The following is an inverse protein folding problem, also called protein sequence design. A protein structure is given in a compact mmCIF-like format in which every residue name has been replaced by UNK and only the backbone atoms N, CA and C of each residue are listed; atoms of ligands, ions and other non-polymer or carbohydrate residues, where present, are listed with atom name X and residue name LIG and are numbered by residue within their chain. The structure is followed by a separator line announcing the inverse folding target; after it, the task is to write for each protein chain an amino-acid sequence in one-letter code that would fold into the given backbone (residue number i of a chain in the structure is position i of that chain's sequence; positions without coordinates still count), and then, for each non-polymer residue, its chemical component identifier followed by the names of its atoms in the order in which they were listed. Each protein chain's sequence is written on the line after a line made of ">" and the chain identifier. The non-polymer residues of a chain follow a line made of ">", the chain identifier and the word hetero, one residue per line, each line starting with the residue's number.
data_IF_778172839524
#
_entry.id   IF_778172839524
#
_cell.length_a   1.000
_cell.length_b   1.000
_cell.length_c   1.000
_cell.angle_alpha   90.00
_cell.angle_beta   90.00
_cell.angle_gamma   90.00
#
_symmetry.space_group_name_H-M   'P 1'
#
loop_
_entity.id
_entity.type
_entity.pdbx_description
1 polymer ?
#
# COMPACT_ATOMS: atom_id res chain seq x y z
N UNK A 1 -14.44 -42.84 7.91
CA UNK A 1 -13.53 -43.02 6.60
C UNK A 1 -13.57 -42.13 5.97
N UNK A 2 -13.02 -41.15 5.90
CA UNK A 2 -12.77 -39.78 4.92
C UNK A 2 -11.32 -39.93 4.74
N UNK A 3 -10.89 -40.41 3.85
CA UNK A 3 -9.41 -40.73 3.85
C UNK A 3 -9.47 -41.23 2.33
N UNK A 4 -9.71 -40.85 1.01
CA UNK A 4 -9.97 -41.23 -0.29
C UNK A 4 -9.91 -40.32 -1.54
N UNK A 5 -9.69 -39.04 -1.22
CA UNK A 5 -8.95 -38.61 -2.23
C UNK A 5 -7.85 -37.27 -2.45
N UNK A 6 -6.87 -38.40 -2.35
CA UNK A 6 -5.47 -37.62 -2.17
C UNK A 6 -4.76 -38.05 -3.19
N UNK A 7 -5.13 -39.11 -4.24
CA UNK A 7 -4.16 -39.65 -5.27
C UNK A 7 -4.55 -39.44 -6.24
N UNK A 8 -5.59 -38.59 -7.19
CA UNK A 8 -5.77 -38.07 -8.06
C UNK A 8 -5.52 -36.80 -9.00
N UNK A 9 -4.52 -36.55 -7.77
CA UNK A 9 -3.80 -35.20 -8.62
C UNK A 9 -1.81 -35.50 -9.56
N UNK A 10 -1.56 -36.72 -9.62
CA UNK A 10 -0.07 -37.06 -9.06
C UNK A 10 0.03 -37.86 -10.82
N UNK A 11 -0.52 -37.18 -11.89
CA UNK A 11 -0.15 -37.66 -13.01
C UNK A 11 0.88 -37.37 -13.80
N UNK A 12 2.27 -38.46 -13.54
CA UNK A 12 3.50 -37.83 -13.89
C UNK A 12 3.13 -38.15 -15.10
N UNK A 13 3.69 -37.50 -16.17
CA UNK A 13 4.05 -37.61 -17.86
C UNK A 13 5.20 -37.18 -17.69
N UNK A 14 6.35 -38.01 -18.28
CA UNK A 14 7.54 -38.29 -18.54
C UNK A 14 7.97 -37.73 -19.89
N UNK A 15 8.91 -36.91 -19.84
CA UNK A 15 10.31 -36.22 -21.05
C UNK A 15 9.77 -36.44 -22.25
N UNK A 16 9.90 -35.14 -23.33
CA UNK A 16 10.93 -35.46 -24.07
C UNK A 16 11.58 -33.53 -24.37
N UNK A 17 12.72 -34.20 -24.20
CA UNK A 17 13.98 -32.99 -24.90
C UNK A 17 13.68 -32.97 -26.62
N UNK A 18 13.29 -31.90 -27.23
CA UNK A 18 13.83 -31.78 -28.12
C UNK A 18 14.00 -30.26 -28.88
N UNK A 19 15.15 -29.62 -29.31
CA UNK A 19 14.68 -28.03 -29.79
C UNK A 19 14.22 -28.16 -31.27
N UNK A 20 13.64 -26.75 -31.13
CA UNK A 20 13.78 -25.91 -32.26
C UNK A 20 13.56 -24.82 -32.10
N UNK A 21 14.95 -23.73 -32.46
CA UNK A 21 14.32 -22.40 -32.30
C UNK A 21 13.52 -21.82 -33.56
N UNK A 22 12.77 -21.32 -33.32
CA UNK A 22 11.59 -20.92 -34.80
C UNK A 22 11.62 -19.05 -33.97
N UNK A 23 11.87 -17.77 -34.35
CA UNK A 23 12.07 -16.82 -33.64
C UNK A 23 11.25 -16.09 -32.58
N UNK A 24 11.48 -15.63 -31.62
CA UNK A 24 10.82 -14.87 -30.87
C UNK A 24 10.60 -13.40 -31.50
N UNK A 25 9.94 -13.41 -32.23
CA UNK A 25 9.47 -11.74 -32.88
C UNK A 25 9.43 -11.24 -31.67
N UNK A 26 9.91 -10.45 -31.20
CA UNK A 26 9.73 -9.28 -30.29
C UNK A 26 8.13 -9.13 -30.10
N UNK A 27 7.41 -9.58 -28.75
CA UNK A 27 6.11 -9.14 -28.90
C UNK A 27 5.60 -7.77 -29.17
N UNK A 28 5.14 -7.53 -30.00
CA UNK A 28 5.02 -5.89 -30.25
C UNK A 28 4.23 -5.31 -28.42
N UNK A 29 4.89 -4.64 -27.58
CA UNK A 29 4.40 -4.33 -26.58
C UNK A 29 3.06 -2.87 -27.64
N UNK A 30 1.92 -3.55 -28.02
CA UNK A 30 0.81 -2.76 -28.29
C UNK A 30 0.90 -1.73 -27.31
N UNK A 31 0.94 -0.96 -27.53
CA UNK A 31 0.38 0.14 -26.31
C UNK A 31 -1.40 0.07 -26.13
N UNK A 32 -0.91 -0.31 -24.72
CA UNK A 32 -2.34 -0.85 -24.67
C UNK A 32 -3.16 0.65 -24.23
N UNK A 33 -3.36 1.39 -24.76
CA UNK A 33 -4.32 2.30 -24.20
C UNK A 33 -5.86 1.95 -24.11
N UNK A 34 -5.12 1.40 -22.84
CA UNK A 34 -6.81 1.23 -22.24
C UNK A 34 -7.68 2.24 -22.25
N UNK A 35 -8.99 2.19 -21.91
CA UNK A 35 -9.83 3.10 -21.81
C UNK A 35 -9.73 4.14 -21.07
N UNK A 36 -9.56 5.39 -21.41
CA UNK A 36 -9.07 6.80 -20.84
C UNK A 36 -9.78 6.49 -19.61
N UNK A 37 -9.42 6.27 -18.23
CA UNK A 37 -9.77 6.33 -17.30
C UNK A 37 -10.87 7.96 -17.23
N UNK A 38 -12.31 7.60 -17.07
CA UNK A 38 -12.55 8.94 -16.93
C UNK A 38 -12.21 9.78 -15.55
N UNK A 39 -11.79 11.16 -16.15
CA UNK A 39 -11.62 12.00 -14.47
C UNK A 39 -12.52 12.23 -13.82
N UNK A 40 -12.94 11.37 -12.68
CA UNK A 40 -14.09 11.51 -11.83
C UNK A 40 -13.96 12.86 -11.66
N UNK A 41 -14.86 14.13 -11.58
CA UNK A 41 -14.66 15.09 -10.70
C UNK A 41 -14.46 14.57 -10.05
N UNK A 42 -12.87 15.15 -9.38
CA UNK A 42 -12.67 15.10 -8.27
C UNK A 42 -13.55 16.11 -7.36
N UNK A 43 -14.57 15.85 -6.63
CA UNK A 43 -15.69 16.85 -5.56
C UNK A 43 -13.91 17.12 -4.54
N UNK A 44 -13.61 18.13 -4.56
CA UNK A 44 -12.49 18.44 -3.51
C UNK A 44 -13.65 19.55 -2.57
N UNK A 45 -14.08 18.93 -1.49
CA UNK A 45 -14.07 19.63 -0.13
C UNK A 45 -13.64 20.82 0.11
N UNK A 46 -14.62 21.64 0.18
CA UNK A 46 -14.15 22.99 0.42
C UNK A 46 -13.43 23.05 1.79
N UNK A 47 -12.59 24.25 2.73
CA UNK A 47 -11.90 24.39 4.35
C UNK A 47 -13.41 24.11 4.97
N UNK A 48 -14.01 24.76 4.81
CA UNK A 48 -15.51 24.93 5.71
C UNK A 48 -16.45 23.23 5.57
N UNK A 49 -16.39 22.47 4.91
CA UNK A 49 -17.00 21.54 4.25
C UNK A 49 -16.22 20.57 5.01
N UNK A 50 -15.33 20.43 4.94
CA UNK A 50 -13.95 19.60 5.56
C UNK A 50 -13.79 19.72 6.74
N UNK A 51 -14.10 20.95 7.48
CA UNK A 51 -13.88 20.96 9.06
C UNK A 51 -15.19 20.70 9.98
N UNK A 52 -16.26 21.14 8.82
CA UNK A 52 -17.54 20.63 9.30
C UNK A 52 -17.81 18.76 9.67
N UNK A 53 -17.07 18.20 8.24
CA UNK A 53 -16.71 16.65 8.42
C UNK A 53 -15.84 15.74 9.65
N UNK A 54 -15.10 16.75 9.89
CA UNK A 54 -13.95 16.53 10.67
C UNK A 54 -14.19 16.28 12.38
N UNK A 55 -15.23 17.50 12.23
CA UNK A 55 -15.72 17.50 13.64
C UNK A 55 -16.91 16.10 13.98
N UNK A 56 -17.64 15.74 13.11
CA UNK A 56 -18.21 14.10 12.78
C UNK A 56 -17.07 12.66 12.73
N UNK A 57 -16.62 12.75 12.22
CA UNK A 57 -15.43 11.45 11.10
C UNK A 57 -14.09 11.74 12.77
N UNK A 58 -13.91 12.63 12.83
CA UNK A 58 -12.43 13.02 13.72
C UNK A 58 -12.44 11.90 14.68
N UNK A 59 -13.50 12.25 15.74
CA UNK A 59 -13.37 10.90 16.72
C UNK A 59 -13.55 9.91 16.51
N UNK A 60 -14.20 9.11 15.37
CA UNK A 60 -13.88 7.39 14.92
C UNK A 60 -12.80 7.87 14.29
N UNK A 61 -11.70 8.60 13.76
CA UNK A 61 -10.73 8.12 13.77
C UNK A 61 -9.42 8.23 14.65
N UNK A 62 -9.36 9.07 15.66
CA UNK A 62 -9.21 8.85 17.16
C UNK A 62 -8.96 7.37 17.23
N UNK A 63 -10.10 6.89 17.73
CA UNK A 63 -10.96 5.65 18.29
C UNK A 63 -9.91 4.47 17.58
N UNK A 64 -10.24 4.41 16.28
CA UNK A 64 -9.45 3.60 15.50
C UNK A 64 -8.40 3.55 15.72
N UNK A 65 -7.32 4.97 15.38
CA UNK A 65 -5.54 5.08 16.00
C UNK A 65 -5.73 4.28 17.02
N UNK A 66 -6.41 4.77 18.15
CA UNK A 66 -6.29 3.86 19.32
C UNK A 66 -6.59 2.89 19.70
N UNK A 67 -6.99 1.93 18.51
CA UNK A 67 -6.89 0.63 18.21
C UNK A 67 -5.20 0.09 17.63
N UNK A 68 -4.98 0.99 16.64
CA UNK A 68 -3.60 0.73 15.73
C UNK A 68 -2.44 0.75 16.80
N UNK A 69 -2.73 1.44 18.04
CA UNK A 69 -1.66 1.96 18.95
C UNK A 69 -1.55 0.79 19.97
N UNK A 70 -2.38 0.35 20.66
CA UNK A 70 -2.56 -0.94 21.16
C UNK A 70 -2.14 -1.71 20.56
N UNK A 71 -2.07 -2.32 19.06
CA UNK A 71 -1.84 -3.71 18.58
C UNK A 71 -0.15 -3.35 17.75
N UNK A 72 0.16 -1.78 18.47
CA UNK A 72 2.21 -1.87 18.10
C UNK A 72 2.27 -2.29 19.78
N UNK A 73 1.79 -2.00 20.61
CA UNK A 73 2.30 -2.48 21.86
C UNK A 73 1.95 -3.46 22.30
N UNK A 74 0.84 -4.68 21.73
CA UNK A 74 0.85 -5.96 21.77
C UNK A 74 2.41 -6.41 21.21
N UNK A 75 2.48 -6.22 19.45
CA UNK A 75 3.80 -6.74 18.94
C UNK A 75 4.82 -6.46 19.41
N UNK A 76 5.04 -5.61 20.55
CA UNK A 76 6.24 -4.95 20.98
C UNK A 76 7.39 -3.79 19.93
N UNK A 77 6.33 -3.53 19.41
CA UNK A 77 6.84 -3.09 18.06
C UNK A 77 6.61 -1.38 18.14
N UNK A 78 7.75 -1.07 18.23
CA UNK A 78 7.73 0.87 17.83
C UNK A 78 7.38 1.25 16.83
N UNK A 79 6.37 1.82 16.70
CA UNK A 79 6.11 2.82 15.72
C UNK A 79 6.53 3.81 15.07
N UNK A 80 7.12 4.51 16.57
CA UNK A 80 7.70 5.79 16.64
C UNK A 80 8.60 6.22 15.80
N UNK A 81 9.55 5.36 15.79
CA UNK A 81 10.76 5.06 14.19
C UNK A 81 10.15 5.95 12.85
N UNK A 82 8.80 5.77 12.78
CA UNK A 82 8.48 6.06 11.62
C UNK A 82 7.65 7.40 11.68
N UNK A 83 8.43 8.60 11.37
CA UNK A 83 7.32 9.77 11.34
C UNK A 83 6.04 9.70 11.07
N UNK A 84 5.78 9.15 9.57
CA UNK A 84 4.52 9.28 9.07
C UNK A 84 3.66 8.53 9.88
N UNK A 85 3.84 7.45 10.49
CA UNK A 85 2.86 6.46 10.96
C UNK A 85 2.55 6.87 12.43
N UNK A 86 3.68 7.37 13.00
CA UNK A 86 3.62 8.30 14.52
C UNK A 86 2.48 9.55 14.45
N UNK A 87 2.80 9.78 13.37
CA UNK A 87 1.80 11.42 13.01
C UNK A 87 0.04 10.86 12.92
N UNK A 88 -0.09 10.04 11.86
CA UNK A 88 -1.02 9.28 12.06
C UNK A 88 -2.40 8.48 13.49
N UNK A 89 -0.77 7.93 14.19
CA UNK A 89 -1.35 7.26 15.30
C UNK A 89 -1.44 7.96 16.59
N UNK A 90 -1.00 9.04 16.79
CA UNK A 90 -0.55 9.84 17.63
C UNK A 90 -1.35 11.35 17.71
N UNK A 91 -1.31 11.71 16.14
CA UNK A 91 -2.08 12.80 15.97
C UNK A 91 -3.05 12.96 14.78
N UNK A 92 -3.84 11.87 14.70
CA UNK A 92 -5.31 11.52 13.58
C UNK A 92 -5.77 12.53 13.13
N UNK A 93 -6.36 13.52 13.89
CA UNK A 93 -7.09 14.67 13.21
C UNK A 93 -6.15 15.72 12.49
N UNK A 94 -4.79 16.12 13.04
CA UNK A 94 -3.74 16.68 12.50
C UNK A 94 -2.84 16.26 11.27
N UNK A 95 -3.15 14.73 10.79
CA UNK A 95 -2.87 14.17 9.79
C UNK A 95 -3.76 14.23 8.89
N UNK A 96 -5.33 13.92 8.97
CA UNK A 96 -5.96 14.25 7.73
C UNK A 96 -6.44 15.58 7.78
N UNK A 97 -5.87 16.98 8.18
CA UNK A 97 -5.83 18.21 7.65
C UNK A 97 -4.58 18.36 7.18
N UNK A 98 -3.33 17.29 7.22
CA UNK A 98 -2.57 17.53 6.33
C UNK A 98 -2.85 17.29 4.91
N UNK A 99 -3.33 16.05 5.01
CA UNK A 99 -3.82 15.23 3.64
C UNK A 99 -4.31 16.07 2.92
N UNK A 100 -5.87 16.52 3.51
CA UNK A 100 -6.57 17.65 2.72
C UNK A 100 -5.83 18.68 1.98
N UNK A 101 -5.07 19.25 2.90
CA UNK A 101 -3.96 20.26 2.25
C UNK A 101 -2.87 19.78 0.79
N UNK A 102 -2.72 18.39 1.14
CA UNK A 102 -1.83 17.76 0.29
C UNK A 102 -0.91 17.43 0.13
N UNK A 103 -0.28 18.20 2.11
CA UNK A 103 0.80 18.10 2.25
C UNK A 103 1.76 16.95 2.88
N UNK A 104 0.42 15.89 3.12
CA UNK A 104 0.89 14.64 3.69
C UNK A 104 1.76 13.43 2.81
N UNK A 105 1.63 13.40 1.43
CA UNK A 105 1.86 12.88 0.66
C UNK A 105 3.27 13.06 0.40
N UNK A 106 3.83 14.16 -0.05
CA UNK A 106 5.41 14.55 0.18
C UNK A 106 6.09 14.33 1.27
N UNK A 107 5.51 14.18 2.39
CA UNK A 107 6.14 14.23 3.62
C UNK A 107 6.60 12.67 3.80
N UNK A 108 5.82 11.94 3.76
CA UNK A 108 5.36 10.63 3.30
C UNK A 108 6.79 10.09 2.75
N UNK A 109 6.76 10.62 1.60
CA UNK A 109 7.66 10.45 0.60
C UNK A 109 9.21 10.76 0.71
N UNK A 110 9.16 11.71 1.27
CA UNK A 110 10.76 12.31 1.92
C UNK A 110 11.07 11.21 2.91
N UNK A 111 10.30 10.97 3.62
CA UNK A 111 10.85 9.90 4.85
C UNK A 111 10.97 8.65 4.10
N UNK A 112 10.61 8.41 2.90
CA UNK A 112 10.82 6.88 2.75
C UNK A 112 12.01 6.95 1.76
N UNK A 113 11.98 8.22 0.95
CA UNK A 113 13.81 8.72 0.69
C UNK A 113 14.56 8.55 1.42
N UNK A 114 14.68 9.25 2.91
CA UNK A 114 15.68 9.06 3.80
C UNK A 114 15.83 7.92 4.37
N UNK A 115 14.66 6.80 4.70
CA UNK A 115 14.88 5.50 5.15
C UNK A 115 15.94 4.65 3.55
N UNK A 116 15.51 4.71 2.46
CA UNK A 116 16.21 4.03 0.99
C UNK A 116 17.54 4.52 1.25
N UNK A 117 18.01 5.60 1.61
CA UNK A 117 19.18 6.12 1.40
C UNK A 117 20.09 5.73 2.52
N UNK A 118 19.25 5.72 4.10
CA UNK A 118 20.15 5.12 5.37
C UNK A 118 19.97 3.65 4.75
N UNK A 119 19.54 2.93 4.27
CA UNK A 119 19.40 1.44 4.32
C UNK A 119 20.21 1.37 2.86
N UNK A 120 20.83 2.23 1.89
CA UNK A 120 21.61 2.16 0.80
C UNK A 120 22.47 0.89 0.86
N UNK A 121 23.02 0.27 -0.12
CA UNK A 121 23.81 -1.16 0.66
C UNK A 121 24.66 -0.48 1.54
N UNK A 122 24.73 -0.74 2.31
CA UNK A 122 26.06 -1.39 3.25
C UNK A 122 27.35 -2.04 2.62
N UNK A 123 28.62 -0.63 2.52
CA UNK A 123 30.08 -1.36 1.64
C UNK A 123 29.89 -2.55 1.70
N UNK A 124 29.99 -3.36 0.70
CA UNK A 124 30.80 -4.58 0.25
C UNK A 124 31.76 -4.07 -0.37
#
# INVERSE_FOLDING_TARGET
>A
TLRRDVDQLMGRSTGSRDRAAAGREPFPLASVAGPAIPELPRQELTEAEFEAWLKDAGPVFEAVMGQVRKQFQEWDSDYRRFEDVRLLVDEPVTALRSMHRGEFLPTVWEAMRARAVKDGPAGR
#
